data_IF_537337735855
#
_entry.id   IF_537337735855
#
_cell.length_a   1.000
_cell.length_b   1.000
_cell.length_c   1.000
_cell.angle_alpha   90.00
_cell.angle_beta   90.00
_cell.angle_gamma   90.00
#
_symmetry.space_group_name_H-M   'P 1'
#
loop_
_entity.id
_entity.type
_entity.pdbx_description
1 polymer ?
#
# COMPACT_ATOMS: atom_id res chain seq x y z
N UNK A 1 -4.06 -4.71 -9.55
CA UNK A 1 -3.27 -4.80 -8.43
C UNK A 1 -1.97 -4.24 -7.71
N UNK A 2 -2.39 -3.96 -6.21
CA UNK A 2 -2.20 -3.37 -5.50
C UNK A 2 -1.44 -4.34 -4.36
N UNK A 3 -0.12 -3.98 -4.04
CA UNK A 3 1.37 -4.97 -2.49
C UNK A 3 1.63 -3.58 -2.08
N UNK A 4 1.30 -3.97 -0.87
CA UNK A 4 2.02 -2.71 -0.09
C UNK A 4 2.94 -3.81 1.19
N UNK A 5 3.84 -3.34 1.60
CA UNK A 5 4.91 -4.19 2.35
C UNK A 5 4.84 -2.71 3.25
N UNK A 6 4.84 -3.15 4.53
CA UNK A 6 5.42 -1.73 5.18
C UNK A 6 6.23 -2.34 6.95
N UNK A 7 6.90 -1.70 7.82
CA UNK A 7 7.40 -2.36 8.89
C UNK A 7 6.51 -1.54 9.90
N UNK A 8 6.27 -0.23 9.99
CA UNK A 8 5.71 0.10 11.49
C UNK A 8 4.71 1.01 10.90
N UNK A 9 3.88 0.32 10.21
CA UNK A 9 2.38 0.62 10.54
C UNK A 9 1.80 1.01 11.46
N UNK A 10 0.81 2.42 11.79
CA UNK A 10 0.50 3.11 12.75
C UNK A 10 -0.90 1.68 13.26
N UNK A 11 -1.38 1.33 14.01
CA UNK A 11 -2.57 0.46 14.47
C UNK A 11 -3.77 1.17 13.56
N UNK A 12 -3.76 2.47 13.85
CA UNK A 12 -5.69 2.98 13.07
C UNK A 12 -5.11 2.81 11.61
N UNK A 13 -4.08 3.03 10.76
CA UNK A 13 -3.37 2.86 9.27
C UNK A 13 -3.91 1.40 9.23
N UNK A 14 -3.07 0.56 10.19
CA UNK A 14 -3.29 -1.36 9.69
C UNK A 14 -4.81 -1.51 9.77
N UNK A 15 -5.67 -1.13 10.54
CA UNK A 15 -7.07 -1.46 10.91
C UNK A 15 -7.75 -0.98 9.67
N UNK A 16 -7.67 0.20 9.29
CA UNK A 16 -8.21 0.51 7.93
C UNK A 16 -7.59 -0.24 6.34
N UNK A 17 -6.62 -0.60 6.50
CA UNK A 17 -6.26 -1.44 5.61
C UNK A 17 -6.85 -2.45 5.41
N UNK A 18 -7.33 -2.94 6.50
CA UNK A 18 -7.84 -4.50 6.53
C UNK A 18 -9.39 -4.82 5.45
N UNK A 19 -9.48 -3.65 5.57
CA UNK A 19 -11.04 -3.33 4.90
C UNK A 19 -10.95 -3.29 3.40
N UNK A 20 -9.49 -3.03 3.15
CA UNK A 20 -9.91 -3.15 1.57
C UNK A 20 -8.39 -3.96 1.12
N UNK A 21 -7.78 -4.50 1.92
CA UNK A 21 -6.83 -5.42 1.28
C UNK A 21 -7.03 -7.25 2.95
N UNK A 22 -6.26 -8.23 2.07
CA UNK A 22 -5.85 -9.11 2.46
C UNK A 22 -4.19 -8.90 3.02
N UNK A 23 -3.89 -9.43 4.60
CA UNK A 23 -2.82 -9.34 5.22
C UNK A 23 -2.40 -11.16 5.13
N UNK A 24 -1.68 -11.53 3.72
CA UNK A 24 -1.59 -13.04 3.87
C UNK A 24 0.01 -12.99 4.97
N UNK A 25 0.89 -12.26 5.54
CA UNK A 25 1.37 -12.08 6.07
C UNK A 25 1.71 -10.86 7.16
N UNK A 26 2.12 -10.80 8.10
CA UNK A 26 1.93 -9.62 8.60
C UNK A 26 2.99 -8.38 8.05
N UNK A 27 2.00 -7.19 8.11
CA UNK A 27 2.70 -6.36 7.59
C UNK A 27 2.74 -6.56 5.48
N UNK A 28 2.31 -7.15 4.91
CA UNK A 28 2.05 -7.28 4.00
C UNK A 28 0.64 -7.41 3.57
N UNK A 29 0.42 -6.33 2.18
CA UNK A 29 -1.12 -6.68 1.91
C UNK A 29 -1.19 -6.31 0.70
N UNK A 30 -2.35 -6.99 0.37
CA UNK A 30 -2.66 -7.36 -0.61
C UNK A 30 -3.98 -7.01 -1.34
N UNK A 31 -4.16 -6.70 -2.76
CA UNK A 31 -5.59 -6.08 -3.31
C UNK A 31 -5.52 -6.11 -4.57
N UNK A 32 -6.60 -6.42 -5.08
CA UNK A 32 -7.03 -6.08 -6.73
C UNK A 32 -8.09 -4.74 -6.60
N UNK A 33 -7.61 -3.73 -6.00
CA UNK A 33 -8.71 -2.80 -6.08
C UNK A 33 -8.39 -1.85 -7.55
N UNK A 34 -9.30 -1.74 -8.26
CA UNK A 34 -9.51 -0.23 -9.16
C UNK A 34 -8.56 1.06 -8.54
N UNK A 35 -8.28 1.13 -9.82
CA UNK A 35 -7.09 2.09 -10.16
C UNK A 35 -7.26 3.58 -9.60
N UNK A 36 -8.88 3.88 -9.35
CA UNK A 36 -9.20 5.30 -8.57
C UNK A 36 -8.81 4.98 -7.33
N UNK A 37 -8.92 4.13 -6.96
CA UNK A 37 -9.05 3.77 -5.10
C UNK A 37 -7.75 2.67 -4.98
N UNK A 38 -7.15 2.79 -5.96
CA UNK A 38 -5.00 2.68 -5.52
C UNK A 38 -4.31 3.91 -5.02
N UNK A 39 -5.13 4.81 -6.15
CA UNK A 39 -4.44 6.24 -6.04
C UNK A 39 -4.58 6.56 -4.52
N UNK A 40 -6.38 6.64 -4.08
CA UNK A 40 -6.46 7.27 -2.52
C UNK A 40 -5.81 6.53 -1.85
N UNK A 41 -5.99 5.28 -1.81
CA UNK A 41 -4.91 4.27 -1.14
C UNK A 41 -3.29 4.86 -0.50
N UNK A 42 -2.64 5.27 -2.03
CA UNK A 42 -1.44 5.58 -2.08
C UNK A 42 -1.41 7.13 -0.90
N UNK A 43 -2.38 7.76 -1.51
CA UNK A 43 -2.40 9.21 -0.90
C UNK A 43 -2.01 8.88 0.77
N UNK A 44 -3.58 8.16 0.77
CA UNK A 44 -3.96 8.07 2.44
C UNK A 44 -2.62 7.49 3.01
N UNK A 45 -1.97 6.64 2.33
CA UNK A 45 -0.52 6.04 3.35
C UNK A 45 0.78 7.25 3.15
N UNK A 46 0.80 7.89 2.57
CA UNK A 46 1.78 9.38 2.41
C UNK A 46 1.18 10.46 3.53
N UNK A 47 -0.18 10.36 4.11
CA UNK A 47 -0.41 11.50 4.69
C UNK A 47 -0.58 11.10 6.20
N UNK A 48 -0.44 9.86 6.19
CA UNK A 48 -0.68 8.55 8.07
C UNK A 48 0.64 8.02 8.10
N UNK A 49 1.38 8.12 7.11
CA UNK A 49 2.36 7.12 7.41
C UNK A 49 3.67 7.93 7.89
N UNK A 50 4.67 8.48 8.55
CA UNK A 50 5.63 8.89 8.94
C UNK A 50 6.73 8.52 8.24
N UNK A 51 7.99 8.64 7.83
CA UNK A 51 9.05 8.58 7.36
C UNK A 51 9.51 7.04 8.15
N UNK A 52 9.52 6.66 8.85
CA UNK A 52 10.25 5.02 9.96
C UNK A 52 9.07 4.41 9.79
N UNK A 53 7.85 4.53 9.07
CA UNK A 53 7.10 3.73 8.67
C UNK A 53 7.75 2.76 7.37
N UNK A 54 8.45 2.57 7.37
CA UNK A 54 9.04 1.96 6.10
C UNK A 54 8.04 1.25 4.99
N UNK A 55 7.32 2.22 4.14
CA UNK A 55 6.62 1.47 2.93
C UNK A 55 6.63 1.35 1.69
N UNK A 56 6.49 0.60 1.12
CA UNK A 56 7.14 0.32 -0.20
C UNK A 56 5.62 -0.02 -0.61
N UNK A 57 5.42 0.13 -1.90
CA UNK A 57 4.06 -0.25 -2.59
C UNK A 57 4.42 -0.55 -4.01
N UNK A 58 4.10 -1.85 -4.60
CA UNK A 58 4.02 -2.42 -5.70
C UNK A 58 2.18 -1.83 -6.19
N UNK A 59 2.48 -1.17 -7.92
CA UNK A 59 0.94 -1.19 -8.78
C UNK A 59 1.11 -1.37 -9.73
N UNK A 60 0.52 -2.27 -10.27
CA UNK A 60 0.52 -3.11 -11.53
C UNK A 60 0.23 -1.83 -12.55
N UNK A 61 0.44 -1.87 -13.80
CA UNK A 61 0.72 -0.64 -14.40
C UNK A 61 0.07 -1.11 -16.08
N UNK A 62 -0.33 -0.74 -17.17
CA UNK A 62 -0.52 -1.52 -18.43
C UNK A 62 0.39 -1.34 -18.96
N UNK A 63 1.50 -0.40 -18.82
CA UNK A 63 2.58 -0.33 -19.83
C UNK A 63 4.16 -0.87 -19.01
N UNK A 64 4.87 -1.00 -19.82
CA UNK A 64 6.73 -1.30 -19.25
C UNK A 64 6.94 -1.14 -17.84
N UNK A 65 7.66 -1.60 -17.14
CA UNK A 65 7.55 -2.95 -17.09
C UNK A 65 6.47 -3.68 -16.72
N UNK A 66 5.39 -3.50 -16.70
CA UNK A 66 4.02 -3.94 -15.71
C UNK A 66 4.02 -3.69 -14.24
N UNK A 67 4.95 -2.49 -13.90
CA UNK A 67 4.52 -2.31 -12.40
C UNK A 67 4.95 -1.24 -12.31
N UNK A 68 4.64 -0.41 -11.28
CA UNK A 68 5.72 0.91 -10.88
C UNK A 68 5.57 0.62 -9.48
N UNK A 69 6.78 0.91 -8.46
CA UNK A 69 6.95 0.42 -7.46
C UNK A 69 7.46 2.15 -6.43
N UNK A 70 6.69 2.55 -5.62
CA UNK A 70 6.54 4.17 -4.18
C UNK A 70 7.13 3.57 -3.15
N UNK A 71 7.72 4.23 -2.32
CA UNK A 71 8.94 4.11 -1.07
C UNK A 71 8.20 5.47 -0.32
N UNK A 72 8.19 5.26 1.05
CA UNK A 72 7.71 5.89 1.97
C UNK A 72 9.00 5.84 2.98
N UNK A 73 9.85 6.53 2.98
CA UNK A 73 10.60 6.55 3.96
C UNK A 73 12.03 6.94 4.31
#
# INVERSE_FOLDING_TARGET
>A
MLVVVADKLPPAVRGRMKLWFIEPRPHVFVSGVKDAVAVKVVEYLYRHCPADSGVTVFRSISRPPGYEIRTIG
#
